data_IF_573289502052
#
_entry.id   IF_573289502052
#
_cell.length_a   1.000
_cell.length_b   1.000
_cell.length_c   1.000
_cell.angle_alpha   90.00
_cell.angle_beta   90.00
_cell.angle_gamma   90.00
#
_symmetry.space_group_name_H-M   'P 1'
#
loop_
_entity.id
_entity.type
_entity.pdbx_description
1 polymer ?
#
# COMPACT_ATOMS: atom_id res chain seq x y z
N UNK A 1 -4.52 2.05 -40.15
CA UNK A 1 -4.84 3.17 -39.37
C UNK A 1 -5.16 2.29 -38.44
N UNK A 2 -4.23 1.68 -36.97
CA UNK A 2 -4.49 1.08 -36.08
C UNK A 2 -5.20 1.94 -35.03
N UNK A 3 -7.07 1.89 -34.59
CA UNK A 3 -7.65 1.70 -33.65
C UNK A 3 -7.10 2.13 -32.14
N UNK A 4 -7.19 3.42 -32.31
CA UNK A 4 -6.51 3.80 -30.65
C UNK A 4 -7.71 3.66 -29.89
N UNK A 5 -7.14 2.29 -28.66
CA UNK A 5 -7.94 1.30 -28.09
C UNK A 5 -8.58 2.91 -27.00
N UNK A 6 -9.54 2.91 -26.64
CA UNK A 6 -9.98 3.80 -25.46
C UNK A 6 -9.68 3.53 -24.69
N UNK A 7 -9.16 4.07 -23.51
CA UNK A 7 -8.98 3.53 -22.40
C UNK A 7 -10.06 3.45 -22.02
N UNK A 8 -10.72 2.02 -21.15
CA UNK A 8 -11.99 1.88 -20.61
C UNK A 8 -11.74 3.25 -19.11
N UNK A 9 -10.60 3.06 -18.38
CA UNK A 9 -10.45 3.42 -17.24
C UNK A 9 -10.41 5.17 -17.38
N UNK A 10 -10.66 6.19 -16.60
CA UNK A 10 -10.46 7.68 -16.11
C UNK A 10 -9.49 7.44 -15.07
N UNK A 11 -9.62 6.30 -13.67
CA UNK A 11 -8.95 6.98 -12.50
C UNK A 11 -8.26 5.28 -12.84
N UNK A 12 -6.99 5.05 -12.50
CA UNK A 12 -6.54 3.95 -11.69
C UNK A 12 -6.00 4.42 -10.11
N UNK A 13 -6.53 3.95 -9.16
CA UNK A 13 -6.24 3.90 -7.96
C UNK A 13 -5.50 2.85 -7.67
N UNK A 14 -4.45 2.66 -6.69
CA UNK A 14 -2.97 1.94 -6.40
C UNK A 14 -3.09 1.55 -5.12
N UNK A 15 -2.90 0.63 -4.37
CA UNK A 15 -2.28 0.50 -3.22
C UNK A 15 -0.75 0.30 -3.58
N UNK A 16 0.01 0.82 -2.21
CA UNK A 16 1.07 1.74 -2.62
C UNK A 16 2.32 0.22 -2.11
N UNK A 17 2.01 -0.42 -0.71
CA UNK A 17 3.51 -1.49 -0.67
C UNK A 17 2.74 -2.66 -1.36
N UNK A 18 4.11 -3.25 -1.42
CA UNK A 18 3.81 -4.53 -2.85
C UNK A 18 2.96 -4.51 -3.97
N UNK A 19 2.63 -3.00 -4.21
CA UNK A 19 2.32 -2.87 -5.76
C UNK A 19 2.96 -2.11 -6.27
N UNK A 20 2.99 -0.83 -5.92
CA UNK A 20 3.85 0.18 -6.88
C UNK A 20 5.54 -0.26 -5.75
N UNK A 21 5.93 -0.09 -4.56
CA UNK A 21 6.88 -0.33 -4.31
C UNK A 21 6.91 -1.47 -3.40
N UNK A 22 8.66 -2.16 -3.41
CA UNK A 22 8.53 -2.96 -2.95
C UNK A 22 9.08 -2.78 -1.30
N UNK A 23 8.32 -3.61 -0.19
CA UNK A 23 8.28 -3.78 0.89
C UNK A 23 9.22 -4.38 1.84
N UNK A 24 10.28 -5.07 2.26
CA UNK A 24 11.26 -5.94 3.05
C UNK A 24 10.79 -5.27 4.55
N UNK A 25 10.22 -5.60 5.22
CA UNK A 25 10.17 -5.10 6.27
C UNK A 25 11.37 -6.05 7.31
N UNK A 26 11.81 -6.75 6.78
CA UNK A 26 12.82 -7.31 7.36
C UNK A 26 14.48 -6.45 7.34
N UNK A 27 14.17 -6.50 6.23
CA UNK A 27 15.72 -5.28 6.10
C UNK A 27 15.39 -3.91 6.50
N UNK A 28 14.36 -2.84 6.62
CA UNK A 28 13.82 -2.07 6.83
C UNK A 28 14.24 -1.90 9.00
N UNK A 29 13.67 -3.10 9.41
CA UNK A 29 13.79 -3.48 10.85
C UNK A 29 15.69 -3.32 11.41
N UNK A 30 16.06 -4.29 10.10
CA UNK A 30 17.69 -4.90 10.38
C UNK A 30 18.26 -3.34 10.55
N UNK A 31 17.75 -3.22 9.28
CA UNK A 31 18.74 -1.27 9.32
C UNK A 31 18.35 -0.40 10.12
N UNK A 32 17.01 -0.31 10.49
CA UNK A 32 16.67 0.81 12.26
C UNK A 32 17.23 0.26 13.23
N UNK A 33 17.29 -1.16 13.69
CA UNK A 33 18.32 -1.40 14.77
C UNK A 33 19.44 -1.23 14.62
N UNK A 34 20.19 -1.55 13.49
CA UNK A 34 21.74 -0.92 13.42
C UNK A 34 21.77 0.22 14.23
N UNK A 35 21.28 1.09 14.06
CA UNK A 35 21.24 2.42 14.15
C UNK A 35 21.36 2.61 16.04
N UNK A 36 20.65 1.48 16.78
CA UNK A 36 20.40 1.41 18.47
C UNK A 36 21.38 0.35 18.50
N UNK A 37 22.88 -0.08 18.09
CA UNK A 37 23.74 -1.02 18.09
C UNK A 37 23.38 -2.53 17.58
N UNK A 38 21.82 -2.58 17.62
CA UNK A 38 21.42 -3.94 17.52
C UNK A 38 21.66 -4.74 16.47
N UNK A 39 22.21 -6.04 16.50
CA UNK A 39 21.90 -6.89 15.77
C UNK A 39 21.03 -7.40 15.45
N UNK A 40 19.84 -7.20 14.65
CA UNK A 40 18.83 -7.99 14.31
C UNK A 40 18.32 -8.82 13.52
N UNK A 41 18.41 -9.76 14.39
CA UNK A 41 18.46 -11.63 13.61
C UNK A 41 16.66 -11.67 13.21
N UNK A 42 17.07 -13.17 12.27
CA UNK A 42 15.47 -13.48 11.27
C UNK A 42 14.35 -14.03 12.73
N UNK A 43 15.19 -14.76 13.64
CA UNK A 43 14.42 -15.37 15.38
C UNK A 43 13.71 -13.37 15.92
N UNK A 44 14.74 -12.44 16.24
CA UNK A 44 13.59 -11.33 16.55
C UNK A 44 12.74 -10.34 15.46
N UNK A 45 12.84 -10.92 13.99
CA UNK A 45 11.71 -10.21 13.08
C UNK A 45 10.43 -11.62 13.00
N UNK A 46 10.55 -12.71 13.72
CA UNK A 46 9.38 -14.08 14.04
C UNK A 46 9.12 -13.12 15.35
N UNK A 47 9.55 -13.10 16.08
CA UNK A 47 8.87 -12.72 17.34
C UNK A 47 8.42 -11.20 17.36
N UNK A 48 8.80 -10.19 16.40
CA UNK A 48 8.29 -9.38 16.08
C UNK A 48 6.71 -9.16 15.41
N UNK A 49 7.09 -10.56 14.17
CA UNK A 49 5.44 -10.99 13.05
C UNK A 49 4.42 -11.39 14.23
N UNK A 50 4.82 -12.00 15.01
CA UNK A 50 3.72 -12.90 16.18
C UNK A 50 3.34 -11.49 16.75
N UNK A 51 3.70 -10.50 16.75
CA UNK A 51 2.76 -9.03 17.30
C UNK A 51 2.72 -8.51 16.42
N UNK A 52 3.07 -7.84 15.42
CA UNK A 52 2.82 -6.59 14.27
C UNK A 52 1.86 -7.61 13.68
N UNK A 53 1.38 -9.36 13.31
CA UNK A 53 0.12 -9.35 12.24
C UNK A 53 -0.91 -9.36 12.60
N UNK A 54 -1.23 -9.38 14.11
CA UNK A 54 -2.18 -9.05 14.82
C UNK A 54 -2.55 -8.32 15.22
N UNK A 55 -1.81 -6.62 14.93
CA UNK A 55 -2.36 -5.84 15.21
C UNK A 55 -2.76 -4.91 13.94
N UNK A 56 -2.45 -5.37 12.70
CA UNK A 56 -2.84 -5.18 11.71
C UNK A 56 -4.08 -5.80 11.38
N UNK A 57 -4.53 -6.90 11.79
CA UNK A 57 -5.67 -7.65 11.66
C UNK A 57 -7.14 -6.52 11.88
N UNK A 58 -6.34 -5.86 13.42
CA UNK A 58 -7.50 -5.45 14.25
C UNK A 58 -7.46 -3.67 13.62
N UNK A 59 -6.48 -3.47 13.25
CA UNK A 59 -6.33 -2.26 12.57
C UNK A 59 -7.40 -2.31 11.21
N UNK A 60 -7.16 -3.32 10.30
CA UNK A 60 -7.60 -3.09 9.47
C UNK A 60 -9.65 -3.11 9.73
N UNK A 61 -9.54 -4.48 10.61
CA UNK A 61 -11.32 -4.25 11.71
C UNK A 61 -11.62 -3.03 12.55
N UNK A 62 -11.02 -2.08 12.15
CA UNK A 62 -11.45 -0.47 13.15
C UNK A 62 -11.49 -0.77 14.46
N UNK A 63 -11.17 -1.94 15.03
CA UNK A 63 -10.62 -2.38 16.27
C UNK A 63 -9.73 -1.82 17.07
N UNK A 64 -8.43 -0.80 16.65
CA UNK A 64 -7.33 0.22 17.44
C UNK A 64 -7.12 0.88 16.16
N UNK A 65 -6.55 1.98 16.92
CA UNK A 65 -6.36 3.35 16.38
C UNK A 65 -4.47 2.82 15.59
N UNK A 66 -4.15 3.49 14.04
CA UNK A 66 -2.74 3.73 13.83
C UNK A 66 -1.60 3.88 15.07
N UNK A 67 -2.01 5.01 16.02
CA UNK A 67 -1.07 5.45 16.84
C UNK A 67 -0.87 3.94 17.71
N UNK A 68 -2.46 3.43 17.88
CA UNK A 68 -1.82 2.20 18.94
C UNK A 68 -1.49 1.08 18.69
N UNK A 69 -1.57 0.50 17.05
CA UNK A 69 -0.55 -0.13 16.56
C UNK A 69 0.59 0.06 16.32
N UNK A 70 1.36 1.03 15.94
CA UNK A 70 2.67 2.13 16.05
C UNK A 70 3.35 2.02 17.09
N UNK A 71 2.38 1.70 18.07
CA UNK A 71 3.17 1.93 19.71
C UNK A 71 3.58 0.48 20.16
N UNK A 72 2.21 -0.14 19.96
CA UNK A 72 2.46 -1.68 20.54
C UNK A 72 3.28 -2.63 20.08
N UNK A 73 3.00 -2.29 18.40
CA UNK A 73 4.42 -3.09 18.23
C UNK A 73 5.72 -2.98 18.41
N UNK A 74 6.36 -2.13 19.16
CA UNK A 74 7.37 -1.67 19.39
C UNK A 74 7.33 -1.62 21.19
N UNK A 75 6.76 -1.99 21.64
CA UNK A 75 6.83 -1.93 23.42
C UNK A 75 7.82 -2.75 23.79
N UNK A 76 8.13 -4.30 23.14
CA UNK A 76 8.79 -4.78 24.03
C UNK A 76 10.48 -4.65 23.45
N UNK A 77 10.79 -4.02 22.82
CA UNK A 77 11.76 -3.44 22.18
C UNK A 77 11.83 -1.86 22.68
N UNK A 78 11.18 -1.21 22.85
CA UNK A 78 10.89 0.33 23.65
C UNK A 78 11.42 -0.33 25.17
N UNK A 79 11.48 -1.56 26.12
CA UNK A 79 11.18 -1.56 27.21
C UNK A 79 12.43 -2.49 27.10
N UNK A 80 13.27 -2.68 26.24
CA UNK A 80 14.90 -3.01 26.30
C UNK A 80 15.87 -2.38 25.72
N UNK A 81 15.07 -1.35 25.17
CA UNK A 81 16.93 -0.54 24.48
C UNK A 81 16.31 1.24 25.53
N UNK A 82 14.86 1.24 26.24
CA UNK A 82 14.77 2.41 26.75
C UNK A 82 14.64 3.26 25.94
N UNK A 83 14.06 3.67 24.78
CA UNK A 83 13.83 4.40 23.58
C UNK A 83 12.06 4.23 23.34
N UNK A 84 11.85 5.60 23.51
CA UNK A 84 10.12 5.60 23.12
C UNK A 84 9.42 4.62 21.71
N UNK A 85 8.29 4.39 22.46
CA UNK A 85 7.84 3.81 21.17
C UNK A 85 7.25 4.37 19.74
N UNK A 86 7.05 5.60 19.73
CA UNK A 86 7.24 6.71 18.95
C UNK A 86 8.76 6.83 18.23
N UNK A 87 9.60 7.04 19.12
CA UNK A 87 11.02 6.82 18.13
C UNK A 87 11.24 5.78 17.62
N UNK A 88 11.19 4.34 18.01
CA UNK A 88 11.49 3.27 17.21
C UNK A 88 11.00 3.02 15.97
N UNK A 89 9.24 3.55 16.19
CA UNK A 89 8.25 4.04 14.86
C UNK A 89 8.97 4.67 13.98
N UNK A 90 8.87 5.96 14.39
CA UNK A 90 9.52 6.61 12.86
C UNK A 90 11.14 6.27 12.51
N UNK A 91 12.13 6.12 13.06
CA UNK A 91 13.30 5.22 12.58
C UNK A 91 13.34 3.94 11.83
N UNK A 92 12.31 3.54 12.07
CA UNK A 92 11.71 1.94 11.20
C UNK A 92 10.76 3.03 9.87
N UNK A 93 9.72 3.84 10.07
CA UNK A 93 9.62 4.22 9.10
C UNK A 93 10.42 5.16 7.75
N UNK A 94 11.62 5.52 8.27
CA UNK A 94 13.03 6.22 7.74
C UNK A 94 13.53 5.45 7.30
N UNK A 95 13.81 4.17 7.93
CA UNK A 95 14.91 3.03 7.59
C UNK A 95 13.98 2.29 6.61
N UNK A 96 12.69 2.13 6.26
CA UNK A 96 11.69 1.69 5.02
C UNK A 96 12.01 2.76 4.17
N UNK A 97 12.00 3.59 4.54
CA UNK A 97 11.89 5.21 2.80
C UNK A 97 13.64 5.40 2.52
N UNK A 98 14.34 4.99 3.26
CA UNK A 98 16.30 4.52 2.70
C UNK A 98 16.23 3.10 1.71
N UNK A 99 15.45 2.30 2.35
CA UNK A 99 15.68 0.79 1.48
C UNK A 99 14.43 0.90 -0.03
N UNK A 100 13.53 2.10 0.06
CA UNK A 100 12.30 2.30 -0.78
C UNK A 100 13.11 2.10 -2.26
N UNK A 101 12.15 1.17 -2.96
CA UNK A 101 12.61 0.49 -4.14
C UNK A 101 11.30 0.77 -4.57
N UNK A 102 11.09 1.01 -6.22
CA UNK A 102 9.69 0.55 -7.12
C UNK A 102 9.91 -0.76 -7.21
N UNK A 103 8.67 -1.23 -7.55
CA UNK A 103 8.21 -2.88 -7.89
C UNK A 103 8.84 -2.58 -9.34
N UNK A 104 9.21 -3.91 -9.76
CA UNK A 104 9.63 -4.02 -11.33
C UNK A 104 8.32 -3.54 -12.22
N UNK A 105 8.77 -2.59 -13.47
CA UNK A 105 7.47 -2.11 -14.17
C UNK A 105 6.77 -1.15 -14.01
N UNK A 106 6.77 -0.54 -12.53
CA UNK A 106 6.28 0.15 -11.82
C UNK A 106 6.31 1.60 -12.54
N UNK A 107 7.91 2.22 -12.79
CA UNK A 107 7.81 3.04 -13.70
C UNK A 107 7.99 3.62 -14.63
N UNK A 108 7.47 2.21 -15.71
CA UNK A 108 7.06 2.34 -17.09
C UNK A 108 5.69 2.18 -17.18
N UNK A 109 4.94 1.76 -16.39
CA UNK A 109 3.53 2.02 -16.08
C UNK A 109 2.99 3.31 -15.93
N UNK A 110 3.31 4.05 -14.78
CA UNK A 110 2.98 5.05 -14.35
C UNK A 110 3.71 5.79 -15.47
N UNK A 111 4.66 5.69 -16.23
CA UNK A 111 4.76 6.62 -17.45
C UNK A 111 3.99 6.63 -18.65
N UNK A 112 3.25 5.69 -18.99
CA UNK A 112 2.84 5.32 -19.72
C UNK A 112 1.28 5.49 -19.92
N UNK A 113 0.79 5.59 -18.26
CA UNK A 113 -0.56 6.26 -18.04
C UNK A 113 -0.54 7.70 -17.87
N UNK A 114 0.67 8.38 -17.30
CA UNK A 114 0.80 10.08 -16.98
C UNK A 114 0.22 10.48 -18.47
N UNK A 115 -0.97 11.83 -18.21
CA UNK A 115 -1.40 12.40 -19.05
C UNK A 115 -2.31 11.59 -19.67
N UNK A 116 -2.59 10.53 -19.69
CA UNK A 116 -3.52 9.69 -20.26
C UNK A 116 -4.67 9.30 -19.26
N UNK A 117 -4.16 9.21 -18.06
CA UNK A 117 -5.41 8.39 -17.09
C UNK A 117 -5.26 9.40 -16.09
N UNK A 118 -5.95 9.61 -14.64
CA UNK A 118 -5.73 10.30 -13.20
C UNK A 118 -5.51 8.94 -12.26
N UNK A 119 -4.21 9.22 -11.98
CA UNK A 119 -3.77 7.96 -10.89
C UNK A 119 -3.57 9.01 -9.67
N UNK A 120 -4.19 7.68 -8.36
CA UNK A 120 -4.21 7.83 -7.13
C UNK A 120 -3.77 6.86 -6.51
N UNK A 121 -3.60 7.24 -5.08
CA UNK A 121 -2.77 5.83 -3.83
C UNK A 121 -4.21 6.12 -2.97
N UNK A 122 -4.42 4.73 -2.75
CA UNK A 122 -5.27 4.46 -1.36
C UNK A 122 -4.33 3.33 -1.14
N UNK A 123 -4.10 3.60 0.63
CA UNK A 123 -2.82 2.64 1.07
C UNK A 123 -3.66 2.84 2.69
N UNK A 124 -3.15 1.24 3.49
CA UNK A 124 -3.28 1.44 4.95
C UNK A 124 -1.88 1.72 5.44
N UNK A 125 -0.65 1.79 4.81
CA UNK A 125 0.08 2.34 5.91
C UNK A 125 0.95 3.49 5.85
N UNK A 126 1.30 4.46 6.22
CA UNK A 126 1.42 5.12 7.58
C UNK A 126 2.23 6.75 7.02
N UNK A 127 1.32 7.58 7.11
CA UNK A 127 1.72 9.27 6.28
C UNK A 127 3.80 9.83 6.66
N UNK A 128 4.76 9.42 7.16
CA UNK A 128 5.53 9.50 7.17
C UNK A 128 6.02 8.74 6.12
N UNK A 129 6.47 7.47 5.88
CA UNK A 129 6.76 6.51 4.84
C UNK A 129 6.17 6.80 3.93
N UNK A 130 4.64 7.43 3.17
CA UNK A 130 4.43 7.58 2.66
C UNK A 130 4.70 9.08 1.46
N UNK A 131 5.01 10.04 2.66
CA UNK A 131 4.92 11.04 2.18
C UNK A 131 6.70 11.17 1.55
N UNK A 132 7.44 10.75 2.51
CA UNK A 132 9.07 10.61 1.99
C UNK A 132 9.19 9.53 1.02
N UNK A 133 8.74 8.44 0.68
CA UNK A 133 9.20 7.81 -0.40
C UNK A 133 8.76 8.39 -1.86
N UNK A 134 7.70 9.02 -1.77
CA UNK A 134 7.15 9.75 -3.07
C UNK A 134 8.28 11.04 -3.38
N UNK A 135 8.42 11.33 -2.43
CA UNK A 135 9.54 12.34 -2.81
C UNK A 135 10.78 11.97 -3.17
N UNK A 136 11.23 11.06 -2.30
CA UNK A 136 12.28 10.28 -2.86
C UNK A 136 12.74 9.67 -4.43
N UNK A 137 11.41 8.80 -5.05
CA UNK A 137 11.34 8.62 -6.58
C UNK A 137 10.92 9.56 -7.29
N UNK A 138 10.74 11.11 -6.69
CA UNK A 138 10.42 12.01 -7.28
C UNK A 138 8.64 11.54 -8.45
N UNK A 139 8.08 10.73 -7.64
CA UNK A 139 6.38 10.91 -7.96
C UNK A 139 5.60 11.24 -7.27
N UNK A 140 5.62 12.23 -6.28
CA UNK A 140 4.75 13.06 -5.64
C UNK A 140 3.81 13.80 -6.27
N UNK A 141 3.91 14.45 -7.27
CA UNK A 141 3.23 14.94 -7.82
C UNK A 141 2.09 14.01 -9.00
N UNK A 142 3.13 12.71 -9.22
CA UNK A 142 2.27 11.68 -10.04
C UNK A 142 0.48 11.47 -9.81
N UNK A 143 0.42 11.48 -8.45
CA UNK A 143 -0.50 11.02 -7.67
C UNK A 143 -1.63 11.27 -6.64
N UNK A 144 -2.77 11.73 -7.34
CA UNK A 144 -3.85 12.48 -6.75
C UNK A 144 -4.92 12.05 -7.02
N UNK A 145 -6.22 10.90 -5.86
CA UNK A 145 -5.65 11.93 -4.13
C UNK A 145 -4.52 10.95 -3.80
N UNK A 146 -4.06 11.33 -2.70
CA UNK A 146 -3.40 10.23 -1.90
C UNK A 146 -3.55 9.99 -0.55
N UNK A 147 -4.39 8.72 -0.46
CA UNK A 147 -5.41 8.62 0.92
C UNK A 147 -4.51 7.35 1.63
N UNK A 148 -4.32 7.70 2.61
CA UNK A 148 -3.27 7.18 3.69
C UNK A 148 -4.55 6.62 4.98
N UNK A 149 -5.15 5.84 5.35
CA UNK A 149 -5.85 5.43 6.32
C UNK A 149 -5.42 6.08 7.47
N UNK A 150 -4.15 5.88 7.69
CA UNK A 150 -3.72 6.78 9.28
C UNK A 150 -4.43 8.18 9.62
N UNK A 151 -4.64 9.12 8.29
CA UNK A 151 -5.17 10.63 8.35
C UNK A 151 -6.77 10.22 8.17
N UNK A 152 -7.49 9.31 7.22
CA UNK A 152 -8.43 9.31 7.38
C UNK A 152 -9.27 8.82 8.78
N UNK A 153 -8.41 7.92 9.05
CA UNK A 153 -9.12 7.26 10.57
C UNK A 153 -9.68 5.97 10.30
N UNK A 154 -9.91 5.42 8.76
CA UNK A 154 -10.18 4.25 8.35
C UNK A 154 -9.28 3.51 7.40
N UNK A 155 -9.39 2.47 7.48
CA UNK A 155 -8.41 1.02 6.63
C UNK A 155 -9.60 0.68 5.73
N UNK A 156 -9.06 0.21 4.56
CA UNK A 156 -9.08 -0.32 3.40
C UNK A 156 -9.59 -2.22 4.20
N UNK A 157 -10.22 -2.79 3.90
CA UNK A 157 -11.03 -3.08 3.03
C UNK A 157 -12.86 -1.99 3.02
N UNK A 158 -12.84 -1.12 4.23
CA UNK A 158 -14.48 -0.33 4.49
C UNK A 158 -14.31 0.54 3.45
N UNK A 159 -15.89 0.43 2.77
CA UNK A 159 -16.27 1.32 1.47
C UNK A 159 -15.84 3.05 1.89
N UNK A 160 -16.09 3.28 3.18
CA UNK A 160 -16.04 4.60 3.40
C UNK A 160 -13.74 5.26 3.04
N UNK A 161 -13.39 4.72 3.06
CA UNK A 161 -11.65 5.00 2.99
C UNK A 161 -12.14 5.36 1.06
N UNK A 162 -12.93 4.30 0.01
CA UNK A 162 -12.75 4.58 -0.78
C UNK A 162 -14.06 5.64 -1.42
N UNK A 163 -15.03 6.13 -0.58
CA UNK A 163 -15.85 6.78 -0.43
C UNK A 163 -14.71 8.64 -0.51
N UNK A 164 -14.47 8.60 1.00
CA UNK A 164 -12.80 9.76 0.90
C UNK A 164 -12.69 9.97 -0.63
N UNK A 165 -11.94 9.18 -1.26
CA UNK A 165 -10.77 9.69 -2.63
C UNK A 165 -11.98 9.81 -3.09
N UNK A 166 -13.12 9.30 -3.39
CA UNK A 166 -13.98 9.24 -4.55
C UNK A 166 -14.72 11.30 -4.64
N UNK A 167 -14.70 11.63 -3.15
CA UNK A 167 -14.85 12.86 -3.02
C UNK A 167 -13.92 13.52 -3.40
N UNK A 168 -12.43 13.56 -3.34
CA UNK A 168 -11.52 14.01 -3.70
C UNK A 168 -11.08 14.06 -5.11
N UNK A 169 -11.76 13.14 -5.95
CA UNK A 169 -12.10 12.69 -7.48
C UNK A 169 -13.03 13.73 -7.85
N UNK A 170 -14.16 13.79 -7.38
CA UNK A 170 -15.32 15.06 -8.05
C UNK A 170 -16.25 13.89 -8.10
N UNK A 171 -16.47 12.31 -7.41
CA UNK A 171 -17.33 11.58 -7.92
C UNK A 171 -17.70 11.06 -9.35
N UNK A 172 -16.23 10.47 -9.69
CA UNK A 172 -16.69 9.62 -11.28
C UNK A 172 -17.27 8.52 -11.12
N UNK A 173 -17.58 8.37 -12.32
CA UNK A 173 -18.66 6.74 -13.11
C UNK A 173 -17.60 5.67 -12.09
N UNK A 174 -18.74 5.29 -11.38
CA UNK A 174 -17.69 3.92 -11.27
C UNK A 174 -17.31 3.10 -11.82
N UNK A 175 -17.83 2.86 -12.79
CA UNK A 175 -17.28 1.92 -14.42
C UNK A 175 -16.30 2.55 -14.26
N UNK A 176 -15.83 3.48 -14.48
CA UNK A 176 -14.53 3.98 -15.24
C UNK A 176 -13.37 4.43 -13.79
N UNK A 177 -13.15 3.61 -12.81
CA UNK A 177 -12.30 3.77 -11.72
C UNK A 177 -11.68 1.99 -11.86
N UNK A 178 -10.59 1.91 -11.72
CA UNK A 178 -9.64 0.60 -11.35
C UNK A 178 -8.80 0.72 -10.27
N UNK A 179 -9.12 0.02 -9.14
CA UNK A 179 -8.33 -0.25 -8.28
C UNK A 179 -7.58 -1.34 -8.48
N UNK A 180 -6.23 -0.87 -8.03
CA UNK A 180 -4.86 -2.15 -8.47
C UNK A 180 -4.17 -2.49 -7.04
N UNK A 181 -4.29 -3.58 -6.50
CA UNK A 181 -3.69 -4.33 -5.62
C UNK A 181 -3.14 -5.40 -5.40
N UNK A 182 -2.03 -5.55 -4.28
CA UNK A 182 -1.45 -7.26 -3.88
C UNK A 182 -2.46 -7.90 -3.05
N UNK A 183 -2.92 -7.12 -2.20
CA UNK A 183 -3.46 -7.63 -0.92
C UNK A 183 -5.32 -7.98 -1.67
N UNK A 184 -6.00 -9.32 -1.39
CA UNK A 184 -6.78 -9.25 -1.93
C UNK A 184 -8.06 -8.92 -0.97
N UNK A 185 -7.48 -9.21 0.40
CA UNK A 185 -8.64 -8.76 1.61
C UNK A 185 -9.14 -7.13 1.97
N UNK A 186 -8.21 -6.57 1.58
CA UNK A 186 -7.46 -5.10 1.67
C UNK A 186 -8.28 -4.40 0.00
N UNK A 187 -7.70 -4.79 -0.83
CA UNK A 187 -7.56 -4.17 -1.99
C UNK A 187 -8.56 -4.06 -2.77
N UNK A 188 -8.64 -5.36 -3.05
CA UNK A 188 -10.41 -6.03 -3.99
C UNK A 188 -10.92 -6.63 -3.48
N UNK A 189 -11.18 -6.70 -2.25
CA UNK A 189 -12.39 -6.88 -1.38
C UNK A 189 -12.70 -5.74 -0.77
N UNK A 190 -12.02 -4.40 -1.06
CA UNK A 190 -12.66 -2.77 -0.96
C UNK A 190 -12.99 -2.30 -1.68
N UNK A 191 -12.60 -2.48 -2.93
CA UNK A 191 -12.67 -2.20 -4.63
C UNK A 191 -14.03 -2.47 -4.79
N UNK A 192 -14.78 -4.16 -4.71
CA UNK A 192 -15.52 -4.65 -5.17
C UNK A 192 -16.87 -4.37 -4.04
N UNK A 193 -16.44 -4.15 -2.66
CA UNK A 193 -17.25 -3.27 -1.90
C UNK A 193 -17.68 -2.01 -2.13
N UNK A 194 -16.66 -1.07 -2.50
CA UNK A 194 -17.05 0.25 -3.37
C UNK A 194 -18.12 0.17 -4.47
N UNK A 195 -18.04 -0.64 -5.13
CA UNK A 195 -19.03 -0.46 -6.88
C UNK A 195 -17.89 -0.44 -7.95
N UNK A 196 -16.42 -0.71 -7.73
CA UNK A 196 -15.27 -0.36 -9.19
C UNK A 196 -14.61 -1.44 -9.35
N UNK A 197 -14.11 -1.48 -10.25
CA UNK A 197 -13.34 -2.55 -11.02
C UNK A 197 -12.19 -3.04 -10.33
N UNK A 198 -11.66 -3.57 -10.00
CA UNK A 198 -10.49 -4.36 -9.35
C UNK A 198 -9.54 -5.29 -10.47
N UNK A 199 -8.34 -4.98 -10.48
CA UNK A 199 -7.22 -5.83 -10.96
C UNK A 199 -6.78 -6.45 -10.02
N UNK A 200 -6.48 -7.51 -9.09
CA UNK A 200 -5.53 -8.28 -8.20
C UNK A 200 -3.86 -8.44 -8.93
N UNK A 201 -2.79 -7.97 -8.30
CA UNK A 201 -1.49 -8.17 -8.74
C UNK A 201 -1.10 -9.39 -7.52
N UNK A 202 -1.24 -10.63 -8.74
CA UNK A 202 -0.91 -11.82 -7.92
C UNK A 202 0.64 -12.37 -8.44
N UNK A 203 1.52 -11.67 -7.60
CA UNK A 203 3.13 -11.86 -7.95
C UNK A 203 3.42 -13.16 -7.71
N UNK A 204 2.89 -13.51 -6.67
CA UNK A 204 3.41 -14.97 -6.13
C UNK A 204 2.33 -15.88 -6.82
N UNK A 205 1.49 -15.91 -7.05
CA UNK A 205 0.46 -16.94 -7.86
C UNK A 205 -0.11 -17.51 -7.08
N UNK A 206 -0.54 -16.99 -5.82
CA UNK A 206 -1.39 -17.44 -5.24
C UNK A 206 -2.67 -17.90 -5.23
N UNK A 207 -3.07 -19.29 -4.42
CA UNK A 207 -5.07 -19.22 -4.59
C UNK A 207 -5.92 -17.79 -4.11
N UNK A 208 -6.92 -17.73 -5.21
CA UNK A 208 -7.44 -16.66 -5.20
C UNK A 208 -8.47 -17.01 -3.23
N UNK A 209 -8.01 -16.23 -2.86
CA UNK A 209 -9.48 -16.44 -1.55
C UNK A 209 -10.88 -16.71 -2.04
N UNK A 210 -11.72 -17.56 -1.13
CA UNK A 210 -13.28 -17.61 -1.62
C UNK A 210 -13.75 -16.64 -1.12
N UNK A 211 -14.95 -16.22 -1.84
CA UNK A 211 -15.87 -15.10 -1.98
C UNK A 211 -15.18 -13.92 -2.48
N UNK A 212 -13.92 -13.92 -2.67
CA UNK A 212 -13.25 -12.91 -3.59
C UNK A 212 -13.21 -12.66 -5.04
N UNK A 213 -13.31 -12.73 -5.62
CA UNK A 213 -13.53 -12.17 -7.00
C UNK A 213 -13.32 -10.87 -8.16
N UNK A 214 -11.80 -11.14 -7.91
CA UNK A 214 -11.37 -9.67 -8.87
C UNK A 214 -11.79 -9.36 -10.28
N UNK A 215 -11.97 -8.37 -11.00
CA UNK A 215 -12.41 -8.13 -12.34
C UNK A 215 -11.22 -9.01 -13.35
N UNK A 216 -10.12 -8.41 -12.87
CA UNK A 216 -8.64 -8.60 -13.78
C UNK A 216 -7.68 -9.32 -12.44
N UNK A 217 -6.75 -10.27 -12.80
CA UNK A 217 -5.65 -10.77 -12.36
C UNK A 217 -4.55 -11.03 -12.93
N UNK A 218 -3.45 -10.14 -12.42
CA UNK A 218 -2.20 -10.30 -13.42
C UNK A 218 -0.48 -10.29 -12.40
N UNK A 219 0.13 -11.24 -12.90
CA UNK A 219 1.28 -11.41 -12.13
C UNK A 219 2.45 -10.66 -12.16
N UNK A 220 2.22 -9.09 -12.70
CA UNK A 220 3.11 -8.42 -12.75
C UNK A 220 2.80 -7.16 -13.41
N UNK A 221 3.24 -6.14 -13.52
CA UNK A 221 2.94 -4.39 -13.45
C UNK A 221 3.14 -4.43 -14.97
N UNK A 222 3.75 -5.40 -15.97
CA UNK A 222 4.05 -5.41 -17.38
C UNK A 222 2.98 -5.68 -18.28
N UNK A 223 2.23 -7.18 -17.41
CA UNK A 223 0.75 -7.56 -17.23
C UNK A 223 -0.25 -6.52 -17.50
N UNK A 224 -0.43 -5.85 -16.14
CA UNK A 224 -1.69 -4.84 -16.55
C UNK A 224 -1.05 -3.65 -17.27
N UNK A 225 0.05 -3.54 -17.41
CA UNK A 225 0.56 -2.30 -18.70
C UNK A 225 -0.37 -2.61 -20.05
N UNK A 226 0.53 -4.37 -20.24
CA UNK A 226 -0.60 -5.10 -21.78
C UNK A 226 -1.76 -4.84 -21.51
N UNK A 227 -2.62 -4.97 -20.47
CA UNK A 227 -4.00 -4.97 -20.23
C UNK A 227 -4.86 -4.12 -20.57
N UNK A 228 -4.11 -2.77 -20.41
CA UNK A 228 -4.77 -1.43 -20.22
C UNK A 228 -4.27 -1.26 -21.33
N UNK A 229 -3.26 -1.06 -22.44
CA UNK A 229 -2.92 -1.17 -23.63
C UNK A 229 -3.04 -1.64 -24.74
#
# INVERSE_FOLDING_TARGET
MRERKIMKYQWILFDADETLFHFDAYQGLKLMFSRFDVDFSRQDYDLYQQVNKPLWVKYQAGQLSAAQLQNTRFQGWSDKLTVPTQTLNSEFLLAMADICALLPGAQALIDALSGKVKMGIITNGFTQLQTIRLERVGLKDQFFPLVISEQVGIAKPDVAIFEHAFAQMNHPAKDQILMVGDNPHSDIQGGINAGIDTCWLNVDGVDKPEGIEPHYEVDSLEQLHRLLF
#
